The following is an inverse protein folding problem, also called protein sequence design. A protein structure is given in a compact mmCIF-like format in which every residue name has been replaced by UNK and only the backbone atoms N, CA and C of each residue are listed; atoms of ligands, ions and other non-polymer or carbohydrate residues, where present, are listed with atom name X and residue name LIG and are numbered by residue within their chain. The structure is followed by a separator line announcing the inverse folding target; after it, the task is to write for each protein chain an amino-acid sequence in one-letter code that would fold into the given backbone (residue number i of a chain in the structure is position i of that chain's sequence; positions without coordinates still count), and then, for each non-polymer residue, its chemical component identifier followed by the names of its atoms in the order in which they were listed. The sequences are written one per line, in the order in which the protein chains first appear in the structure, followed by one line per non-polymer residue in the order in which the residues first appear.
data_IF_389430580791
#
_entry.id   IF_389430580791
#
_cell.length_a   1.000
_cell.length_b   1.000
_cell.length_c   1.000
_cell.angle_alpha   90.00
_cell.angle_beta   90.00
_cell.angle_gamma   90.00
#
_symmetry.space_group_name_H-M   'P 1'
#
loop_
_entity.id
_entity.type
_entity.pdbx_description
1 polymer ?
#
# COMPACT_ATOMS: atom_id res chain seq x y z
N UNK A 1 16.63 10.16 9.62
CA UNK A 1 15.25 9.63 9.29
C UNK A 1 15.54 8.05 8.27
N UNK A 2 15.51 7.43 9.58
CA UNK A 2 15.50 5.61 8.92
C UNK A 2 14.33 5.04 8.33
N UNK A 3 14.54 5.11 6.67
CA UNK A 3 13.80 4.53 5.48
C UNK A 3 13.93 2.85 6.00
N UNK A 4 12.76 2.13 6.13
CA UNK A 4 12.29 1.02 6.42
C UNK A 4 12.32 0.61 5.18
N UNK A 5 12.75 -0.44 5.10
CA UNK A 5 12.36 -1.43 3.71
C UNK A 5 12.02 -3.02 4.17
N UNK A 6 10.95 -3.30 3.45
CA UNK A 6 10.28 -4.54 3.99
C UNK A 6 10.39 -5.80 3.36
N UNK A 7 11.23 -6.52 3.33
CA UNK A 7 11.17 -7.35 2.04
C UNK A 7 9.98 -9.16 2.26
N UNK A 8 9.48 -8.91 1.19
CA UNK A 8 8.56 -10.63 1.54
C UNK A 8 8.96 -11.08 0.39
N UNK A 9 8.66 -12.88 0.01
CA UNK A 9 9.16 -13.45 -1.28
C UNK A 9 8.31 -12.86 -2.66
N UNK A 10 7.33 -12.13 -2.36
CA UNK A 10 6.30 -11.62 -3.19
C UNK A 10 6.90 -10.35 -3.60
N UNK A 11 6.67 -9.48 -2.80
CA UNK A 11 6.93 -8.11 -2.94
C UNK A 11 8.23 -7.75 -1.73
N UNK A 12 8.29 -5.95 -2.09
CA UNK A 12 9.23 -5.26 -1.61
C UNK A 12 8.48 -3.78 -1.06
N UNK A 13 8.33 -4.02 0.16
CA UNK A 13 7.74 -2.42 0.51
C UNK A 13 8.41 -1.31 1.28
N UNK A 14 9.02 -0.48 0.70
CA UNK A 14 9.72 1.32 1.22
C UNK A 14 8.75 1.90 1.39
N UNK A 15 9.28 2.31 2.96
CA UNK A 15 8.17 3.62 3.48
C UNK A 15 9.22 4.75 3.15
N UNK A 16 8.53 5.34 2.56
CA UNK A 16 9.17 6.98 1.84
C UNK A 16 8.84 7.86 3.39
N UNK A 17 7.42 7.63 3.96
CA UNK A 17 6.87 8.35 5.00
C UNK A 17 6.12 7.61 5.60
N UNK A 18 6.66 7.57 7.34
CA UNK A 18 6.56 7.21 7.98
C UNK A 18 5.11 8.40 8.77
N UNK A 19 4.31 7.60 8.86
CA UNK A 19 2.97 8.10 9.86
C UNK A 19 3.72 9.26 11.08
N UNK A 20 4.37 8.70 11.53
CA UNK A 20 5.57 8.88 13.06
C UNK A 20 5.81 10.58 12.57
N UNK A 21 5.95 10.30 10.76
CA UNK A 21 6.83 12.12 10.76
C UNK A 21 6.11 12.67 10.46
N UNK A 22 4.44 12.36 10.35
CA UNK A 22 3.39 13.18 10.33
C UNK A 22 2.28 13.36 10.68
N UNK A 23 2.22 13.32 12.43
CA UNK A 23 1.51 13.29 13.19
C UNK A 23 0.34 12.18 13.26
N UNK A 24 0.59 10.95 12.40
CA UNK A 24 -0.37 9.98 11.90
C UNK A 24 -1.30 10.44 10.73
N UNK A 25 -1.09 12.06 10.47
CA UNK A 25 -2.27 12.17 9.33
C UNK A 25 -2.04 11.72 7.73
N UNK A 26 -0.98 11.16 7.62
CA UNK A 26 -0.52 9.62 6.50
C UNK A 26 0.66 9.26 6.76
N UNK A 27 0.70 8.06 5.64
CA UNK A 27 2.24 7.61 5.28
C UNK A 27 2.22 7.30 3.92
N UNK A 28 3.46 6.98 3.48
CA UNK A 28 3.43 6.79 1.68
C UNK A 28 4.69 5.63 1.80
N UNK A 29 4.06 4.64 1.22
CA UNK A 29 4.74 3.30 0.95
C UNK A 29 4.62 3.55 -0.29
N UNK A 30 6.08 3.12 -1.13
CA UNK A 30 6.24 2.19 -2.23
C UNK A 30 6.48 0.87 -2.01
N UNK A 31 5.49 0.34 -3.31
CA UNK A 31 5.63 -1.30 -3.38
C UNK A 31 6.16 -1.84 -5.00
N UNK A 32 6.90 -2.64 -4.61
CA UNK A 32 6.98 -3.22 -6.12
C UNK A 32 7.00 -4.74 -5.82
N UNK A 33 6.03 -5.20 -6.60
CA UNK A 33 5.58 -6.89 -6.32
C UNK A 33 5.55 -7.26 -7.70
N UNK A 34 5.98 -8.85 -7.53
CA UNK A 34 6.13 -9.53 -8.55
C UNK A 34 4.73 -10.55 -9.36
N UNK A 35 4.48 -10.47 -10.83
CA UNK A 35 3.59 -10.67 -11.10
C UNK A 35 3.34 -11.94 -10.16
N UNK A 36 1.67 -12.19 -10.75
CA UNK A 36 1.10 -12.93 -9.63
C UNK A 36 0.42 -12.93 -8.31
N UNK A 37 1.79 -11.55 -7.60
CA UNK A 37 1.51 -11.34 -6.10
C UNK A 37 -0.23 -11.25 -6.20
N UNK A 38 -0.96 -11.92 -5.28
CA UNK A 38 -2.26 -11.57 -4.81
C UNK A 38 -2.53 -11.12 -3.24
N UNK A 39 -3.26 -10.22 -2.71
CA UNK A 39 -3.03 -9.57 -1.77
C UNK A 39 -4.44 -9.86 -1.71
N UNK A 40 -4.71 -10.74 -0.46
CA UNK A 40 -6.39 -11.35 0.22
C UNK A 40 -7.30 -10.25 0.43
N UNK A 41 -8.48 -10.29 -0.05
CA UNK A 41 -9.34 -8.64 0.30
C UNK A 41 -9.53 -9.02 1.86
N UNK A 42 -9.65 -7.22 2.05
CA UNK A 42 -9.56 -6.78 3.22
C UNK A 42 -10.49 -5.50 2.94
N UNK A 43 -10.57 -4.96 4.60
CA UNK A 43 -11.35 -3.81 4.54
C UNK A 43 -10.49 -3.02 5.18
N UNK A 44 -10.31 -1.22 5.54
CA UNK A 44 -10.16 -0.65 6.63
C UNK A 44 -10.67 -0.17 7.12
N UNK A 45 -11.01 0.29 8.34
CA UNK A 45 -11.89 0.22 9.01
C UNK A 45 -11.90 2.44 9.34
N UNK A 46 -11.22 2.73 9.10
CA UNK A 46 -10.51 4.04 9.97
C UNK A 46 -9.30 5.04 8.97
N UNK A 47 -9.18 4.14 7.56
CA UNK A 47 -8.34 4.37 6.85
C UNK A 47 -8.73 4.63 5.19
N UNK A 48 -8.07 5.48 4.82
CA UNK A 48 -8.42 5.15 3.50
C UNK A 48 -7.01 5.12 2.35
N UNK A 49 -7.42 4.45 1.44
CA UNK A 49 -6.36 4.41 0.65
C UNK A 49 -6.42 4.24 -0.64
N UNK A 50 -5.15 5.03 -1.13
CA UNK A 50 -4.74 5.81 -2.49
C UNK A 50 -3.95 4.35 -3.50
N UNK A 51 -4.01 4.36 -4.07
CA UNK A 51 -3.18 3.39 -5.10
C UNK A 51 -2.60 4.37 -6.21
N UNK A 52 -1.51 4.81 -6.42
CA UNK A 52 -0.94 5.30 -7.80
C UNK A 52 0.01 4.59 -8.39
N UNK A 53 -0.12 4.02 -9.32
CA UNK A 53 0.39 2.83 -10.44
C UNK A 53 1.43 4.14 -10.89
N UNK A 54 3.01 3.34 -10.49
CA UNK A 54 3.87 4.56 -10.96
C UNK A 54 4.74 3.51 -12.83
N UNK A 55 4.70 2.28 -12.76
CA UNK A 55 5.09 1.18 -13.55
C UNK A 55 3.97 0.04 -13.77
N UNK A 56 4.15 -0.48 -14.64
CA UNK A 56 3.04 -1.65 -14.84
C UNK A 56 1.73 -1.81 -14.95
N UNK A 57 1.16 -3.03 -14.31
CA UNK A 57 -0.69 -2.77 -14.33
C UNK A 57 -1.08 -4.27 -13.07
N UNK A 58 -2.02 -3.11 -12.24
CA UNK A 58 -2.78 -3.73 -11.10
C UNK A 58 -3.98 -4.22 -11.31
N UNK A 59 -4.99 -4.86 -11.15
CA UNK A 59 -6.27 -5.35 -11.05
C UNK A 59 -6.43 -5.46 -9.76
N UNK A 60 -7.32 -3.80 -9.81
CA UNK A 60 -7.90 -3.74 -8.55
C UNK A 60 -9.82 -4.04 -8.20
N UNK A 61 -9.62 -4.80 -7.12
CA UNK A 61 -11.47 -5.29 -7.22
C UNK A 61 -11.52 -4.99 -6.11
N UNK A 62 -13.00 -3.80 -6.31
CA UNK A 62 -13.37 -2.95 -5.16
C UNK A 62 -14.72 -3.35 -4.60
N UNK A 63 -15.57 -3.56 -3.11
CA UNK A 63 -16.62 -4.02 -3.39
C UNK A 63 -17.41 -2.53 -2.67
N UNK A 64 -17.76 -1.52 -3.61
CA UNK A 64 -18.20 -0.48 -3.03
C UNK A 64 -20.02 -1.02 -1.78
N UNK A 65 -19.90 -0.57 -1.00
CA UNK A 65 -21.30 -0.16 0.04
C UNK A 65 -21.84 1.28 -0.84
N UNK A 66 -23.12 0.30 -1.12
CA UNK A 66 -23.91 1.65 -1.56
C UNK A 66 -24.64 1.99 -0.02
N UNK A 67 -24.91 3.14 0.16
CA UNK A 67 -25.29 4.12 1.01
C UNK A 67 -26.68 4.06 1.02
#
# INVERSE_FOLDING_TARGET
MERVKYGWSQDSLYVKVPSSTTNGELSIVEDTSKPNFFLARHHHKKMTEIFYIVEGQVNLFLIMKQS
#
